data_IF_834662244802
#
_entry.id   IF_834662244802
#
_cell.length_a   1.000
_cell.length_b   1.000
_cell.length_c   1.000
_cell.angle_alpha   90.00
_cell.angle_beta   90.00
_cell.angle_gamma   90.00
#
_symmetry.space_group_name_H-M   'P 1'
#
loop_
_entity.id
_entity.type
_entity.pdbx_description
1 polymer ?
#
# COMPACT_ATOMS: atom_id res chain seq x y z
N UNK A 1 1.00 -17.97 1.35
CA UNK A 1 1.74 -17.80 0.39
C UNK A 1 1.88 -18.92 -0.50
N UNK A 2 2.28 -20.33 0.08
CA UNK A 2 1.90 -21.43 -0.65
C UNK A 2 1.36 -21.61 -2.28
N UNK A 3 0.52 -21.29 -2.07
CA UNK A 3 -0.35 -21.51 -3.20
C UNK A 3 -0.64 -20.27 -4.92
N UNK A 4 0.57 -19.17 -4.35
CA UNK A 4 0.74 -18.49 -5.13
C UNK A 4 1.83 -18.44 -6.41
N UNK A 5 1.30 -18.61 -7.47
CA UNK A 5 1.66 -18.72 -8.78
C UNK A 5 3.17 -17.75 -8.98
N UNK A 6 3.77 -17.96 -10.05
CA UNK A 6 4.87 -16.91 -10.76
C UNK A 6 4.44 -16.02 -11.33
N UNK A 7 4.16 -14.45 -10.92
CA UNK A 7 3.31 -13.14 -11.44
C UNK A 7 2.34 -12.86 -10.33
N UNK A 8 2.13 -13.71 -9.74
CA UNK A 8 1.02 -13.12 -8.66
C UNK A 8 1.53 -12.33 -7.70
N UNK A 9 1.00 -11.29 -7.36
CA UNK A 9 1.25 -10.03 -6.45
C UNK A 9 0.06 -10.28 -5.32
N UNK A 10 0.09 -9.95 -4.26
CA UNK A 10 -0.52 -9.34 -3.00
C UNK A 10 -0.44 -8.68 -2.07
N UNK A 11 -1.22 -8.06 -1.78
CA UNK A 11 -0.90 -6.42 -0.44
C UNK A 11 -1.68 -5.89 0.21
N UNK A 12 -1.25 -4.92 0.73
CA UNK A 12 -2.01 -3.71 1.54
C UNK A 12 -1.83 -2.65 0.94
N UNK A 13 -2.85 -1.90 0.61
CA UNK A 13 -2.69 -0.59 0.06
C UNK A 13 -3.43 0.73 0.49
N UNK A 14 -2.77 1.63 0.62
CA UNK A 14 -3.47 2.89 0.76
C UNK A 14 -3.74 3.88 0.10
N UNK A 15 -4.64 4.30 -0.53
CA UNK A 15 -5.41 4.32 -1.80
C UNK A 15 -5.51 5.89 -1.91
N UNK A 16 -5.47 7.36 -2.17
CA UNK A 16 -5.56 8.49 -1.89
C UNK A 16 -5.50 8.94 -3.85
N UNK A 17 -5.03 10.48 -3.30
CA UNK A 17 -4.26 11.16 -4.34
C UNK A 17 -3.02 10.72 -4.75
N UNK A 18 -2.33 10.65 -3.26
CA UNK A 18 -1.23 10.04 -3.16
C UNK A 18 -1.38 8.36 -2.89
N UNK A 19 -0.82 7.84 -3.34
CA UNK A 19 -0.52 6.20 -3.06
C UNK A 19 0.24 5.42 -2.77
N UNK A 20 0.16 4.20 -1.72
CA UNK A 20 1.20 3.42 -1.33
C UNK A 20 0.80 2.26 -1.39
N UNK A 21 1.43 1.46 -1.14
CA UNK A 21 1.26 -0.14 -1.17
C UNK A 21 2.48 -1.04 -0.95
N UNK A 22 2.58 -1.83 0.14
CA UNK A 22 3.42 -2.78 0.22
C UNK A 22 3.14 -4.07 -0.17
N UNK A 23 3.64 -5.39 -1.03
CA UNK A 23 3.34 -6.14 -1.42
C UNK A 23 3.91 -7.19 -1.53
N UNK A 24 3.69 -8.96 -1.63
CA UNK A 24 4.23 -9.78 -1.91
C UNK A 24 4.20 -10.26 -3.29
N UNK A 25 5.27 -11.12 -3.82
CA UNK A 25 5.17 -11.23 -5.25
C UNK A 25 5.69 -12.30 -5.24
N UNK A 26 5.26 -13.51 -5.98
CA UNK A 26 6.03 -14.63 -6.10
C UNK A 26 6.76 -14.85 -7.54
N UNK A 27 8.41 -14.87 -7.78
CA UNK A 27 8.62 -14.73 -8.10
C UNK A 27 9.36 -16.54 -8.79
N UNK A 28 10.13 -16.93 -9.81
CA UNK A 28 10.15 -18.57 -9.98
C UNK A 28 11.08 -19.08 -8.74
N UNK A 29 11.79 -18.18 -8.28
CA UNK A 29 12.78 -18.72 -7.43
C UNK A 29 12.76 -18.12 -5.86
N UNK A 30 11.96 -17.06 -5.65
CA UNK A 30 11.64 -16.60 -4.42
C UNK A 30 10.32 -15.97 -4.56
N UNK A 31 9.89 -15.22 -3.24
CA UNK A 31 9.11 -14.60 -2.99
C UNK A 31 9.54 -13.08 -2.66
N UNK A 32 9.45 -11.93 -3.36
CA UNK A 32 9.73 -10.68 -3.37
C UNK A 32 8.45 -9.78 -2.47
N UNK A 33 9.51 -9.05 -1.58
CA UNK A 33 8.04 -7.65 -1.42
C UNK A 33 8.87 -6.52 -2.13
N UNK A 34 7.80 -5.99 -2.23
CA UNK A 34 8.06 -4.79 -2.81
C UNK A 34 7.33 -3.63 -2.33
N UNK A 35 7.81 -2.39 -2.41
CA UNK A 35 7.07 -1.35 -2.06
C UNK A 35 6.54 -0.63 -3.80
N UNK A 36 5.41 -0.50 -3.72
CA UNK A 36 4.49 0.14 -5.26
C UNK A 36 4.04 2.12 -4.26
N UNK A 37 4.19 2.87 -4.88
CA UNK A 37 4.08 4.07 -4.74
C UNK A 37 3.76 5.20 -5.63
N UNK A 38 3.11 6.11 -6.10
CA UNK A 38 2.96 7.20 -6.96
C UNK A 38 1.24 8.12 -6.52
N UNK A 39 1.78 8.78 -7.11
CA UNK A 39 0.26 9.85 -7.69
C UNK A 39 -0.81 10.14 -8.55
N UNK A 40 -1.97 9.70 -8.32
CA UNK A 40 -2.98 10.21 -9.42
C UNK A 40 -2.54 11.21 -9.87
N UNK A 41 -2.73 11.43 -11.48
CA UNK A 41 -3.08 12.19 -11.75
C UNK A 41 -4.58 12.45 -12.74
N UNK A 42 -5.49 13.49 -12.02
CA UNK A 42 -7.05 13.68 -12.77
C UNK A 42 -7.32 14.59 -13.61
N UNK A 43 -6.60 14.71 -15.16
CA UNK A 43 -7.26 15.49 -16.34
C UNK A 43 -8.10 15.33 -16.34
N UNK A 44 -8.77 16.03 -17.22
CA UNK A 44 -10.61 16.21 -17.35
C UNK A 44 -10.47 14.82 -18.69
N UNK A 45 -9.52 14.43 -19.26
CA UNK A 45 -9.85 13.42 -20.24
C UNK A 45 -9.23 11.94 -20.21
N UNK A 46 -8.43 11.83 -19.48
CA UNK A 46 -7.44 10.35 -18.92
C UNK A 46 -7.46 10.50 -17.09
N UNK A 47 -7.41 9.51 -16.28
CA UNK A 47 -6.93 9.29 -15.38
C UNK A 47 -5.84 8.27 -15.81
N UNK A 48 -4.64 8.74 -15.44
CA UNK A 48 -3.11 8.36 -14.97
C UNK A 48 -2.35 7.97 -14.04
N UNK A 49 -1.61 6.94 -13.72
CA UNK A 49 -1.14 6.99 -12.51
C UNK A 49 0.46 6.61 -12.84
N UNK A 50 1.34 6.90 -12.31
CA UNK A 50 2.73 6.21 -12.40
C UNK A 50 3.03 6.10 -11.46
N UNK A 51 3.10 4.50 -11.37
CA UNK A 51 3.97 3.40 -10.34
C UNK A 51 5.29 3.56 -10.23
N UNK A 52 5.80 3.98 -9.18
CA UNK A 52 7.32 3.57 -8.88
C UNK A 52 7.29 1.94 -8.17
N UNK A 53 7.78 1.64 -8.87
CA UNK A 53 7.93 -0.01 -8.14
C UNK A 53 9.65 -0.10 -7.55
N UNK A 54 9.82 -0.39 -6.53
CA UNK A 54 10.86 -0.71 -5.48
C UNK A 54 10.89 -1.86 -4.82
N UNK A 55 11.53 -3.14 -5.46
CA UNK A 55 12.20 -4.51 -4.31
C UNK A 55 12.51 -4.01 -3.13
N UNK A 56 11.98 -4.09 -2.17
CA UNK A 56 12.74 -4.04 -0.55
C UNK A 56 13.00 -5.38 -0.05
N UNK A 57 12.62 -6.48 -0.26
CA UNK A 57 13.85 -8.02 0.29
C UNK A 57 13.14 -9.12 -0.64
N UNK A 58 14.35 -9.67 -0.70
CA UNK A 58 13.49 -11.30 -1.37
C UNK A 58 13.90 -12.36 -0.40
N UNK A 59 12.74 -13.32 -0.40
CA UNK A 59 12.68 -14.03 0.81
C UNK A 59 12.41 -15.29 -0.02
N UNK A 60 13.13 -16.49 0.99
CA UNK A 60 12.90 -18.11 0.68
C UNK A 60 11.55 -18.48 0.11
N UNK A 61 11.48 -19.34 -1.08
CA UNK A 61 10.04 -19.99 -1.15
C UNK A 61 9.60 -20.66 0.39
N UNK A 62 10.33 -20.86 1.11
CA UNK A 62 10.08 -21.54 2.73
C UNK A 62 9.42 -20.70 3.39
N UNK A 63 8.72 -19.46 3.03
CA UNK A 63 8.15 -18.52 3.68
C UNK A 63 6.75 -19.01 3.29
N UNK A 64 5.78 -18.83 4.42
CA UNK A 64 4.47 -19.79 4.29
C UNK A 64 3.95 -17.95 4.70
N UNK A 65 4.08 -17.36 5.38
CA UNK A 65 2.78 -16.29 5.99
C UNK A 65 4.42 -14.94 5.74
N UNK A 66 3.50 -14.06 5.56
CA UNK A 66 3.93 -12.27 5.73
C UNK A 66 3.35 -11.70 6.37
N UNK A 67 3.40 -10.60 7.45
CA UNK A 67 1.60 -9.78 7.54
C UNK A 67 3.05 -8.26 7.30
N UNK A 68 1.90 -7.49 7.23
CA UNK A 68 1.82 -6.03 6.23
C UNK A 68 0.85 -5.31 7.02
N UNK A 69 1.72 -4.20 7.29
CA UNK A 69 1.00 -2.56 8.36
C UNK A 69 1.13 -1.79 7.36
N UNK A 70 -0.09 -0.57 8.19
CA UNK A 70 -0.59 0.57 7.20
C UNK A 70 -0.76 1.29 8.70
N UNK A 71 0.29 2.28 8.99
CA UNK A 71 -0.61 3.42 10.27
C UNK A 71 -0.68 4.65 9.78
N UNK A 72 -1.96 5.22 10.28
CA UNK A 72 -1.90 6.77 9.94
C UNK A 72 -1.57 7.37 11.30
N UNK A 73 -1.13 8.27 11.00
CA UNK A 73 -0.45 9.45 12.19
C UNK A 73 -0.73 10.50 11.59
N UNK A 74 -2.03 11.64 12.72
CA UNK A 74 -2.07 13.01 12.52
C UNK A 74 -0.74 13.65 13.22
N UNK A 75 -0.36 14.48 12.11
CA UNK A 75 0.40 15.53 12.74
C UNK A 75 0.11 16.68 12.83
N UNK A 76 0.18 17.68 14.06
CA UNK A 76 -0.65 19.01 13.72
C UNK A 76 0.19 19.94 12.77
N UNK A 77 -1.13 20.01 12.21
CA UNK A 77 -0.90 21.44 11.34
C UNK A 77 -1.17 22.87 11.59
N UNK A 78 -0.18 23.52 10.85
CA UNK A 78 -0.40 24.83 11.01
C UNK A 78 -0.82 25.45 10.03
N UNK A 79 -1.65 25.09 8.95
CA UNK A 79 -2.27 25.33 7.55
C UNK A 79 -3.81 25.06 8.01
N UNK A 80 -4.50 25.81 7.90
CA UNK A 80 -5.95 26.44 8.15
C UNK A 80 -6.51 26.55 6.37
N UNK A 81 -7.62 25.83 6.43
CA UNK A 81 -8.50 26.22 5.39
C UNK A 81 -9.30 27.39 5.47
N UNK A 82 -8.45 28.49 4.36
CA UNK A 82 -9.22 29.81 4.41
C UNK A 82 -10.75 29.76 3.22
N UNK A 83 -10.79 28.96 2.46
CA UNK A 83 -12.03 28.92 1.92
C UNK A 83 -13.25 28.63 2.48
N UNK A 84 -13.52 29.68 2.68
CA UNK A 84 -15.42 29.78 3.38
C UNK A 84 -15.33 30.74 4.32
N UNK A 85 -16.61 30.45 5.31
CA UNK A 85 -16.97 31.44 6.33
C UNK A 85 -16.15 30.79 7.74
N UNK A 86 -15.62 29.56 7.40
CA UNK A 86 -14.98 29.19 8.44
C UNK A 86 -13.46 28.50 8.54
N UNK A 87 -12.72 29.13 9.68
CA UNK A 87 -11.49 28.65 9.67
C UNK A 87 -11.61 27.12 10.67
N UNK A 88 -10.79 26.29 10.12
CA UNK A 88 -10.09 25.23 10.45
C UNK A 88 -9.28 24.63 10.68
N UNK A 89 -8.52 24.00 11.06
CA UNK A 89 -7.31 23.53 10.72
C UNK A 89 -7.72 22.20 9.80
N UNK A 90 -6.47 21.91 8.89
CA UNK A 90 -6.60 20.92 7.96
C UNK A 90 -5.04 19.73 8.76
N UNK A 91 -5.94 18.77 8.79
CA UNK A 91 -5.49 17.99 9.65
C UNK A 91 -4.00 17.05 8.71
N UNK A 92 -2.73 17.08 9.13
CA UNK A 92 -1.76 16.37 7.81
C UNK A 92 -1.54 15.36 8.47
N UNK A 93 -1.74 14.21 7.46
CA UNK A 93 -1.61 12.89 7.59
C UNK A 93 -0.81 12.49 7.09
N UNK A 94 0.09 11.19 8.06
CA UNK A 94 1.28 10.42 7.54
C UNK A 94 0.97 9.10 7.26
N UNK A 95 1.31 8.57 6.26
CA UNK A 95 0.42 7.07 5.94
C UNK A 95 2.25 6.56 6.30
N UNK A 96 2.55 5.58 6.86
CA UNK A 96 3.36 4.34 7.25
C UNK A 96 3.12 3.21 6.66
N UNK A 97 4.22 2.39 5.51
CA UNK A 97 3.71 0.97 5.53
C UNK A 97 4.70 0.04 6.04
N UNK A 98 4.69 -0.77 6.27
CA UNK A 98 5.95 -1.77 6.56
C UNK A 98 5.14 -3.01 6.73
N UNK A 99 5.98 -4.30 7.08
CA UNK A 99 5.85 -5.54 7.19
C UNK A 99 6.81 -5.82 8.11
N UNK A 100 6.22 -7.56 8.31
CA UNK A 100 6.96 -8.23 9.34
C UNK A 100 7.14 -10.05 8.39
N UNK A 101 8.02 -10.44 8.77
CA UNK A 101 8.20 -12.16 8.32
C UNK A 101 7.20 -12.88 9.30
N UNK A 102 7.64 -12.72 10.25
CA UNK A 102 7.66 -13.50 11.64
C UNK A 102 6.07 -13.38 12.98
N UNK A 103 5.91 -11.65 12.39
CA UNK A 103 4.44 -11.51 12.92
C UNK A 103 5.05 -10.23 13.99
N UNK A 104 5.83 -10.27 14.42
CA UNK A 104 6.54 -9.91 15.40
C UNK A 104 7.00 -8.51 15.09
N UNK A 105 7.96 -7.79 15.42
CA UNK A 105 8.90 -6.32 15.01
C UNK A 105 8.37 -5.93 13.50
N UNK A 106 7.56 -4.92 13.39
CA UNK A 106 7.32 -4.38 11.76
C UNK A 106 8.15 -3.17 11.87
N UNK A 107 8.60 -3.96 10.51
CA UNK A 107 9.98 -2.47 9.62
C UNK A 107 9.57 -1.97 8.78
N UNK A 108 9.57 -0.67 8.92
CA UNK A 108 8.70 0.25 8.12
C UNK A 108 9.59 0.89 7.37
N UNK A 109 9.14 0.57 6.26
CA UNK A 109 9.99 0.86 4.52
C UNK A 109 9.17 2.31 3.93
N UNK A 110 8.23 2.88 4.09
CA UNK A 110 8.33 4.17 3.31
C UNK A 110 6.71 4.84 4.45
N UNK A 111 7.22 6.10 4.18
CA UNK A 111 6.26 7.00 5.30
C UNK A 111 5.78 8.44 3.94
N UNK A 112 4.38 8.63 3.93
CA UNK A 112 4.34 9.63 2.93
C UNK A 112 3.08 10.29 3.52
N UNK A 113 3.20 11.91 3.08
CA UNK A 113 1.95 12.72 3.53
C UNK A 113 0.96 12.35 3.08
N UNK A 114 -0.47 11.66 3.24
CA UNK A 114 -1.76 11.54 2.80
C UNK A 114 -2.39 12.78 2.41
N UNK A 115 -2.65 12.25 0.77
CA UNK A 115 -3.23 13.29 0.06
C UNK A 115 -5.31 12.55 -0.64
N UNK A 116 -5.63 13.14 0.00
CA UNK A 116 -7.41 13.08 -0.04
C UNK A 116 -7.84 13.44 -1.51
N UNK A 117 -8.28 12.51 -2.13
CA UNK A 117 -9.38 12.80 -3.42
C UNK A 117 -10.43 13.52 -3.31
N UNK A 118 -10.57 14.59 -3.93
CA UNK A 118 -12.02 15.29 -4.13
C UNK A 118 -12.98 14.89 -3.41
N UNK A 119 -13.25 13.73 -3.12
CA UNK A 119 -14.81 13.49 -2.76
C UNK A 119 -14.77 12.63 -1.97
N UNK A 120 -13.73 11.65 -1.46
CA UNK A 120 -13.57 10.74 -0.65
C UNK A 120 -12.29 10.71 -0.41
N UNK A 121 -11.60 10.22 1.13
CA UNK A 121 -10.54 10.24 2.12
C UNK A 121 -9.51 8.91 1.57
N UNK A 122 -8.78 8.77 2.01
CA UNK A 122 -8.04 7.87 1.82
C UNK A 122 -8.33 6.36 1.92
N UNK A 123 -8.31 5.52 1.18
CA UNK A 123 -8.84 4.29 1.46
C UNK A 123 -8.37 3.09 1.53
N UNK A 124 -8.02 2.57 2.73
CA UNK A 124 -7.26 1.23 2.77
C UNK A 124 -7.92 0.26 2.14
N UNK A 125 -6.93 -1.21 1.95
CA UNK A 125 -7.64 -2.37 1.51
C UNK A 125 -6.57 -3.17 1.33
N UNK A 126 -6.94 -4.36 1.38
CA UNK A 126 -6.62 -5.57 0.36
C UNK A 126 -6.23 -5.33 -0.93
N UNK A 127 -5.48 -5.74 -1.78
CA UNK A 127 -5.58 -5.94 -3.14
C UNK A 127 -4.31 -7.34 -3.75
N UNK A 128 -5.31 -8.34 -4.81
CA UNK A 128 -4.17 -9.27 -5.79
C UNK A 128 -4.53 -8.69 -7.43
N UNK A 129 -3.11 -9.36 -7.28
CA UNK A 129 -3.25 -8.85 -9.24
C UNK A 129 -2.31 -10.53 -9.55
N UNK A 130 -2.58 -10.40 -11.08
CA UNK A 130 -1.80 -11.57 -11.63
C UNK A 130 -1.06 -11.02 -12.85
N UNK A 131 0.16 -10.55 -12.94
CA UNK A 131 1.16 -10.61 -13.68
C UNK A 131 1.48 -11.54 -15.01
N UNK A 132 0.91 -12.32 -15.82
CA UNK A 132 1.42 -13.19 -16.12
C UNK A 132 0.60 -13.72 -17.62
N UNK A 133 1.34 -14.98 -18.20
CA UNK A 133 0.40 -15.69 -19.14
C UNK A 133 -0.49 -17.16 -18.87
N UNK A 134 0.06 -17.44 -17.43
CA UNK A 134 -0.32 -18.48 -16.54
C UNK A 134 -1.48 -18.00 -15.82
N UNK A 135 -2.01 -19.57 -15.59
CA UNK A 135 -3.76 -19.02 -14.21
C UNK A 135 -2.78 -18.57 -13.24
N UNK A 136 -3.88 -17.86 -12.23
CA UNK A 136 -3.42 -17.37 -11.31
C UNK A 136 -3.47 -18.49 -10.12
N UNK A 137 -2.84 -18.24 -9.42
CA UNK A 137 -2.66 -18.71 -7.59
C UNK A 137 -3.47 -18.35 -7.37
N UNK A 138 -3.56 -18.66 -5.51
CA UNK A 138 -4.39 -17.84 -4.24
C UNK A 138 -3.42 -17.47 -3.45
N UNK A 139 -3.90 -16.49 -2.71
CA UNK A 139 -3.69 -15.89 -1.52
C UNK A 139 -4.21 -15.65 0.02
N UNK A 140 -4.35 -16.38 0.71
CA UNK A 140 -4.71 -16.72 1.53
C UNK A 140 -4.76 -15.97 3.02
N UNK A 141 -5.43 -14.60 3.12
CA UNK A 141 -5.72 -14.22 4.17
C UNK A 141 -6.20 -14.36 5.54
N UNK A 142 -5.85 -14.35 6.42
CA UNK A 142 -5.96 -14.78 7.99
C UNK A 142 -6.76 -14.63 8.74
N UNK A 143 -6.27 -13.24 8.74
CA UNK A 143 -7.06 -12.12 9.44
C UNK A 143 -6.71 -10.24 8.54
N UNK A 144 -8.04 -9.40 9.31
CA UNK A 144 -7.61 -8.02 8.30
C UNK A 144 -7.77 -7.44 9.17
N UNK A 145 -6.99 -7.17 10.42
CA UNK A 145 -7.27 -6.03 11.50
C UNK A 145 -6.80 -4.53 11.49
N UNK A 146 -8.06 -3.53 12.26
CA UNK A 146 -8.26 -2.48 12.55
C UNK A 146 -8.38 -2.20 13.59
N UNK A 147 -7.03 -1.46 13.97
CA UNK A 147 -6.84 -0.87 15.73
C UNK A 147 -7.33 0.88 15.83
#
# INVERSE_FOLDING_TARGET
LEAMRSGDMAGLISLGVTYGAVAITKESDAYVIKLIHGKQHFDKEEASAEDIITEVKRLPLTVKEIYFNNTVKQIPSTEYNQDGPYTFPIPAEVISLGYSIDGGDFEDIYSYPSEAGRWVGVKNGLFCCHKGSGEAGEVRVSYFHFV
#
